data_IF_085132257250
#
_entry.id   IF_085132257250
#
_cell.length_a   1.000
_cell.length_b   1.000
_cell.length_c   1.000
_cell.angle_alpha   90.00
_cell.angle_beta   90.00
_cell.angle_gamma   90.00
#
_symmetry.space_group_name_H-M   'P 1'
#
loop_
_entity.id
_entity.type
_entity.pdbx_description
1 polymer ?
#
# COMPACT_ATOMS: atom_id res chain seq x y z
N UNK A 1 21.59 -4.29 17.68
CA UNK A 1 22.35 -2.77 17.17
C UNK A 1 21.55 -3.05 15.65
N UNK A 2 22.14 -3.63 15.26
CA UNK A 2 21.68 -4.06 13.29
C UNK A 2 20.51 -4.22 13.26
N UNK A 3 19.94 -4.83 14.18
CA UNK A 3 18.15 -5.30 13.51
C UNK A 3 17.62 -3.83 13.44
N UNK A 4 17.54 -2.77 14.84
CA UNK A 4 17.10 -1.55 15.01
C UNK A 4 17.68 -0.39 13.85
N UNK A 5 18.19 -0.48 13.45
CA UNK A 5 18.93 0.23 12.03
C UNK A 5 18.21 0.03 11.28
N UNK A 6 18.21 -1.59 10.82
CA UNK A 6 17.51 -2.06 9.38
C UNK A 6 15.79 -1.80 9.86
N UNK A 7 15.04 -1.74 11.09
CA UNK A 7 13.83 -1.68 11.13
C UNK A 7 13.51 0.10 11.02
N UNK A 8 14.41 1.29 11.24
CA UNK A 8 14.68 2.26 11.05
C UNK A 8 14.67 2.40 9.65
N UNK A 9 15.55 2.26 9.15
CA UNK A 9 15.72 2.76 7.94
C UNK A 9 14.61 2.04 6.68
N UNK A 10 14.01 0.54 6.94
CA UNK A 10 12.70 0.04 6.06
C UNK A 10 11.60 0.83 6.81
N UNK A 11 11.38 1.48 7.90
CA UNK A 11 9.97 2.57 8.32
C UNK A 11 10.27 3.62 7.54
N UNK A 12 11.73 4.52 7.78
CA UNK A 12 12.00 5.19 6.76
C UNK A 12 11.72 5.18 5.44
N UNK A 13 11.80 4.05 4.36
CA UNK A 13 11.83 3.76 3.06
C UNK A 13 10.57 3.88 2.75
N UNK A 14 9.42 3.47 3.85
CA UNK A 14 8.27 3.27 3.77
C UNK A 14 8.26 4.20 3.96
N UNK A 15 7.43 5.65 4.44
CA UNK A 15 7.26 6.73 4.79
C UNK A 15 7.50 7.47 2.81
N UNK A 16 9.16 7.67 3.25
CA UNK A 16 9.68 8.13 1.93
C UNK A 16 8.75 7.55 0.50
N UNK A 17 8.25 6.26 0.12
CA UNK A 17 7.30 5.95 -1.26
C UNK A 17 5.81 6.35 -0.75
N UNK A 18 5.39 6.35 0.50
CA UNK A 18 4.01 7.35 0.52
C UNK A 18 3.89 8.36 0.28
N UNK A 19 4.92 9.48 0.61
CA UNK A 19 5.03 10.50 0.22
C UNK A 19 5.59 10.82 -1.31
N UNK A 20 6.21 10.07 -1.62
CA UNK A 20 5.57 9.94 -3.14
C UNK A 20 4.23 10.08 -4.37
N UNK A 21 4.69 8.29 -3.28
CA UNK A 21 3.22 7.86 -4.23
C UNK A 21 2.00 9.16 -4.19
N UNK A 22 2.14 9.54 -3.36
CA UNK A 22 1.00 11.03 -3.05
C UNK A 22 1.40 12.31 -3.93
N UNK A 23 2.44 12.85 -4.42
CA UNK A 23 3.22 13.53 -4.92
C UNK A 23 3.36 13.25 -6.35
N UNK A 24 3.56 12.37 -7.00
CA UNK A 24 3.87 11.52 -8.11
C UNK A 24 2.51 10.86 -8.46
N UNK A 25 1.61 11.56 -9.48
CA UNK A 25 0.75 11.06 -10.34
C UNK A 25 0.34 12.00 -11.66
N UNK A 26 -0.27 11.09 -12.35
CA UNK A 26 -0.80 11.68 -13.80
C UNK A 26 -1.41 12.75 -13.79
N UNK A 27 -1.25 13.66 -13.15
CA UNK A 27 -1.67 15.38 -13.21
C UNK A 27 -0.73 16.35 -12.72
N UNK A 28 0.57 16.01 -13.51
CA UNK A 28 1.44 16.88 -13.27
C UNK A 28 1.85 16.71 -11.86
N UNK A 29 3.34 17.58 -11.57
CA UNK A 29 4.01 17.90 -10.37
C UNK A 29 2.91 18.32 -9.23
N UNK A 30 2.75 17.96 -8.24
CA UNK A 30 1.51 18.02 -7.66
C UNK A 30 1.74 19.09 -6.23
N UNK A 31 2.79 19.61 -6.21
CA UNK A 31 3.22 20.48 -4.94
C UNK A 31 2.14 21.54 -4.87
N UNK A 32 2.06 22.50 -5.85
CA UNK A 32 1.06 23.14 -6.46
C UNK A 32 -0.06 23.06 -6.31
N UNK A 33 -0.64 21.61 -6.48
CA UNK A 33 -2.38 21.53 -6.68
C UNK A 33 -2.22 20.75 -5.06
N UNK A 34 -1.58 20.30 -3.90
CA UNK A 34 -1.65 19.97 -2.72
C UNK A 34 -1.97 21.49 -1.67
N UNK A 35 -1.22 22.14 -2.26
CA UNK A 35 -0.80 23.56 -1.35
C UNK A 35 -0.81 24.90 -1.44
N UNK A 36 -1.34 25.00 -3.01
CA UNK A 36 -1.47 26.06 -4.24
C UNK A 36 -2.81 26.60 -3.93
N UNK A 37 -2.64 28.07 -3.91
CA UNK A 37 -4.09 28.59 -4.30
C UNK A 37 -4.51 28.63 -5.40
N UNK A 38 -3.69 27.54 -6.56
CA UNK A 38 -4.14 27.39 -8.09
C UNK A 38 -4.52 26.07 -8.40
N UNK A 39 -4.86 25.51 -7.13
CA UNK A 39 -5.34 23.90 -7.48
C UNK A 39 -6.88 24.05 -8.06
N UNK A 40 -6.97 23.31 -8.92
CA UNK A 40 -8.18 23.15 -9.74
C UNK A 40 -9.30 22.47 -8.79
N UNK A 41 -10.72 22.66 -9.17
CA UNK A 41 -11.63 21.71 -7.90
C UNK A 41 -11.09 20.28 -8.60
N UNK A 42 -11.13 20.16 -9.98
CA UNK A 42 -10.44 18.39 -10.71
C UNK A 42 -9.38 17.72 -9.49
N UNK A 43 -8.20 18.76 -9.92
CA UNK A 43 -7.10 17.94 -8.63
C UNK A 43 -7.53 17.58 -7.39
N UNK A 44 -7.81 18.32 -6.58
CA UNK A 44 -8.66 18.36 -5.11
C UNK A 44 -9.01 17.17 -5.24
N UNK A 45 -10.16 16.89 -6.21
CA UNK A 45 -11.28 15.61 -5.71
C UNK A 45 -10.14 14.63 -6.29
N UNK A 46 -10.03 14.54 -7.16
CA UNK A 46 -8.35 13.32 -7.75
C UNK A 46 -8.07 12.77 -6.51
N UNK A 47 -7.33 13.94 -5.54
CA UNK A 47 -6.47 13.58 -4.53
C UNK A 47 -7.23 12.74 -3.35
N UNK A 48 -8.27 14.02 -3.27
CA UNK A 48 -8.99 13.16 -1.82
C UNK A 48 -9.32 12.07 -1.94
N UNK A 49 -10.48 11.29 -3.01
CA UNK A 49 -11.61 10.73 -3.07
C UNK A 49 -10.98 9.75 -4.25
N UNK A 50 -9.20 9.51 -4.76
CA UNK A 50 -9.11 8.39 -5.76
C UNK A 50 -7.61 8.22 -5.44
N UNK A 51 -6.70 9.02 -4.73
CA UNK A 51 -5.00 9.02 -4.30
C UNK A 51 -5.13 8.46 -3.05
N UNK A 52 -5.40 9.56 -2.06
CA UNK A 52 -5.98 8.87 -0.62
C UNK A 52 -6.12 7.87 -0.21
N UNK A 53 -7.73 7.11 -0.91
CA UNK A 53 -8.42 5.91 -0.60
C UNK A 53 -7.12 5.36 -1.16
N UNK A 54 -6.76 5.29 -1.88
CA UNK A 54 -5.64 4.13 -2.52
C UNK A 54 -4.44 3.73 -2.08
N UNK A 55 -3.88 5.01 -1.83
CA UNK A 55 -2.82 4.83 -0.66
C UNK A 55 -2.82 4.06 0.75
N UNK A 56 -4.24 4.76 1.02
CA UNK A 56 -4.51 4.03 2.48
C UNK A 56 -4.92 2.46 2.42
N UNK A 57 -5.57 1.85 1.57
CA UNK A 57 -5.88 0.77 0.95
C UNK A 57 -4.62 -0.12 0.56
N UNK A 58 -3.39 0.68 -0.14
CA UNK A 58 -2.32 -0.34 -0.68
C UNK A 58 -1.61 -0.47 0.82
N UNK A 59 -1.46 0.50 1.92
CA UNK A 59 -0.52 0.17 3.00
C UNK A 59 -1.25 -0.54 4.12
N UNK A 60 -2.48 -0.47 4.34
CA UNK A 60 -3.59 -1.75 4.66
C UNK A 60 -2.84 -3.42 4.64
N UNK A 61 -3.57 -3.62 3.14
CA UNK A 61 -3.03 -4.66 2.41
C UNK A 61 -1.99 -5.20 2.57
N UNK A 62 -0.90 -4.29 2.48
CA UNK A 62 0.57 -4.99 2.60
C UNK A 62 0.74 -5.24 4.13
N UNK A 63 0.65 -4.14 4.73
CA UNK A 63 0.76 -4.83 6.59
C UNK A 63 -0.12 -6.02 6.63
N UNK A 64 -1.08 -6.79 6.42
CA UNK A 64 -2.28 -7.35 6.24
C UNK A 64 -1.23 -8.31 5.46
N UNK A 65 -1.03 -8.62 4.35
CA UNK A 65 -0.06 -9.68 3.88
C UNK A 65 1.39 -9.73 4.34
N UNK A 66 1.49 -8.70 5.04
CA UNK A 66 3.08 -8.91 5.85
C UNK A 66 2.72 -9.88 7.25
N UNK A 67 1.52 -10.13 7.92
CA UNK A 67 0.96 -10.56 8.92
C UNK A 67 0.57 -11.76 8.73
N UNK A 68 0.04 -11.71 7.62
CA UNK A 68 -0.22 -13.44 7.04
C UNK A 68 0.74 -14.26 6.83
N UNK A 69 1.49 -13.71 5.96
CA UNK A 69 2.50 -14.06 5.77
C UNK A 69 3.57 -14.38 6.93
N UNK A 70 3.89 -13.89 7.99
CA UNK A 70 4.90 -14.22 8.87
C UNK A 70 3.70 -15.27 9.90
N UNK A 71 2.73 -15.30 9.90
CA UNK A 71 1.60 -16.19 10.72
C UNK A 71 1.78 -17.50 10.07
N UNK A 72 2.13 -17.90 8.94
CA UNK A 72 1.67 -19.03 8.20
C UNK A 72 3.13 -19.37 8.14
N UNK A 73 4.25 -18.73 7.81
CA UNK A 73 5.48 -19.15 8.36
C UNK A 73 5.57 -20.04 9.40
N UNK A 74 5.38 -19.46 10.60
CA UNK A 74 5.15 -19.70 11.58
C UNK A 74 4.58 -21.17 12.14
N UNK A 75 3.27 -21.03 11.70
CA UNK A 75 2.45 -22.08 11.56
C UNK A 75 2.60 -23.61 10.85
N UNK A 76 3.52 -23.56 9.58
CA UNK A 76 4.02 -24.12 8.87
C UNK A 76 5.00 -24.90 9.20
N UNK A 77 5.58 -23.96 9.72
CA UNK A 77 7.87 -23.61 10.42
C UNK A 77 8.27 -24.07 9.18
N UNK A 78 8.04 -23.45 8.03
CA UNK A 78 8.85 -23.40 7.16
C UNK A 78 8.75 -22.06 6.46
N UNK A 79 9.41 -21.46 5.96
CA UNK A 79 10.14 -19.84 6.02
C UNK A 79 9.70 -19.82 4.43
N UNK A 80 9.43 -20.66 3.36
CA UNK A 80 8.94 -20.34 2.09
C UNK A 80 7.58 -20.13 1.71
N UNK A 81 6.71 -20.60 3.27
CA UNK A 81 5.23 -20.62 2.81
C UNK A 81 4.93 -19.35 2.73
N UNK A 82 4.15 -18.92 1.87
CA UNK A 82 3.64 -17.63 1.83
C UNK A 82 1.98 -17.52 1.17
N UNK A 83 1.04 -16.68 1.81
CA UNK A 83 -0.09 -16.25 1.45
C UNK A 83 -0.95 -16.92 -0.08
N UNK A 84 0.11 -17.09 -0.99
CA UNK A 84 -0.51 -17.79 -2.12
C UNK A 84 -0.87 -19.12 -1.72
N UNK A 85 -0.01 -20.06 -1.13
CA UNK A 85 -0.09 -21.59 -0.82
C UNK A 85 -1.87 -21.86 -0.70
N UNK A 86 -2.17 -21.07 0.03
CA UNK A 86 -3.31 -21.57 0.71
C UNK A 86 -4.92 -20.98 -0.34
N UNK A 87 -4.43 -20.66 -1.60
CA UNK A 87 -5.49 -20.28 -2.50
C UNK A 87 -6.03 -19.19 -2.30
N UNK A 88 -5.81 -18.71 -1.26
CA UNK A 88 -6.07 -16.78 -1.52
C UNK A 88 -6.10 -15.84 -2.68
N UNK A 89 -5.15 -16.45 -3.44
CA UNK A 89 -5.67 -15.55 -4.71
C UNK A 89 -7.10 -16.27 -5.85
N UNK A 90 -7.37 -17.40 -5.67
CA UNK A 90 -8.55 -18.23 -6.00
C UNK A 90 -10.00 -17.53 -5.65
N UNK A 91 -9.84 -17.48 -4.55
CA UNK A 91 -10.70 -16.89 -3.48
C UNK A 91 -11.17 -15.45 -3.65
N UNK A 92 -9.81 -15.10 -3.52
CA UNK A 92 -9.76 -13.29 -4.36
C UNK A 92 -10.35 -13.14 -5.87
N UNK A 93 -10.24 -13.89 -6.49
CA UNK A 93 -10.80 -13.79 -8.01
C UNK A 93 -12.39 -14.18 -7.89
N UNK A 94 -12.48 -15.25 -7.55
CA UNK A 94 -14.22 -15.44 -7.28
C UNK A 94 -14.87 -14.58 -6.58
N UNK A 95 -14.48 -13.44 -5.19
CA UNK A 95 -14.77 -12.71 -4.81
C UNK A 95 -15.17 -11.72 -5.53
N UNK A 96 -14.48 -11.05 -6.68
CA UNK A 96 -14.44 -10.23 -7.62
C UNK A 96 -15.33 -10.74 -8.76
N UNK A 97 -15.68 -11.83 -9.18
CA UNK A 97 -16.40 -12.32 -9.82
C UNK A 97 -17.73 -12.63 -9.21
N UNK A 98 -18.05 -12.83 -7.98
CA UNK A 98 -19.33 -12.35 -7.34
C UNK A 98 -19.95 -11.27 -7.08
N UNK A 99 -18.84 -10.14 -7.52
CA UNK A 99 -19.24 -8.58 -6.90
C UNK A 99 -19.38 -7.52 -8.29
N UNK A 100 -19.31 -8.33 -9.54
CA UNK A 100 -19.67 -8.13 -11.08
C UNK A 100 -21.10 -8.14 -11.74
#
# INVERSE_FOLDING_TARGET
>A
MRLRIGLLCLSFLLLLLIVFSLLWGPTGFGWSSVFGSASSPVAQHIFYHIRLPKTVAAVLSGAALSVSGLALQTLFRNPLCGPFVLGISSGASLGVALSL
#
